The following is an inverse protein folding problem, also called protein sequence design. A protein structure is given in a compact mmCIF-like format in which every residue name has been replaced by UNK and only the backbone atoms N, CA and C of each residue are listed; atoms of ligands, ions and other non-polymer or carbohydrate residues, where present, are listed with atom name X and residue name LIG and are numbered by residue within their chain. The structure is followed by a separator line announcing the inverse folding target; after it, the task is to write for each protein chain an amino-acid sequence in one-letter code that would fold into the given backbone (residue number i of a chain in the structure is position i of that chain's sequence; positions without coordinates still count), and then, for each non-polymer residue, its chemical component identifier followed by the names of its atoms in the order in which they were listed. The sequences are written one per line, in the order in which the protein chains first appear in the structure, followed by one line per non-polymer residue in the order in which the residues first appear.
data_IF_946479319177
#
_entry.id   IF_946479319177
#
_cell.length_a   1.000
_cell.length_b   1.000
_cell.length_c   1.000
_cell.angle_alpha   90.00
_cell.angle_beta   90.00
_cell.angle_gamma   90.00
#
_symmetry.space_group_name_H-M   'P 1'
#
loop_
_entity.id
_entity.type
_entity.pdbx_description
1 polymer ?
#
# COMPACT_ATOMS: atom_id res chain seq x y z
N UNK A 1 -33.56 22.18 31.20
CA UNK A 1 -32.71 21.44 31.56
C UNK A 1 -32.33 20.72 30.65
N UNK A 2 -31.01 20.36 29.73
CA UNK A 2 -30.32 19.97 29.03
C UNK A 2 -30.58 19.84 27.57
N UNK A 3 -30.88 20.79 26.61
CA UNK A 3 -30.15 21.68 25.49
C UNK A 3 -28.92 20.34 24.97
N UNK A 4 -28.79 20.05 23.67
CA UNK A 4 -28.10 19.93 23.12
C UNK A 4 -28.07 20.15 21.58
N UNK A 5 -27.81 21.06 20.99
CA UNK A 5 -28.10 21.49 19.30
C UNK A 5 -26.81 21.31 19.18
N UNK A 6 -26.53 20.06 18.03
CA UNK A 6 -24.99 20.06 17.92
C UNK A 6 -24.67 21.44 16.54
N UNK A 7 -24.37 21.86 17.28
CA UNK A 7 -24.10 23.57 16.37
C UNK A 7 -22.81 23.06 15.17
N UNK A 8 -23.28 23.69 13.77
CA UNK A 8 -21.93 23.60 12.64
C UNK A 8 -20.89 24.51 13.57
N UNK A 9 -19.83 23.64 13.85
CA UNK A 9 -18.56 24.47 13.80
C UNK A 9 -18.02 24.11 12.47
N UNK A 10 -18.30 24.97 11.26
CA UNK A 10 -17.31 25.49 10.29
C UNK A 10 -15.90 25.80 10.74
N UNK A 11 -15.00 25.05 10.57
CA UNK A 11 -13.97 25.46 10.65
C UNK A 11 -13.50 26.68 9.57
N UNK A 12 -13.29 27.88 9.93
CA UNK A 12 -13.06 29.10 9.47
C UNK A 12 -11.46 28.53 8.74
N UNK A 13 -10.88 28.80 7.69
CA UNK A 13 -9.53 28.65 7.18
C UNK A 13 -9.14 29.93 6.90
N UNK A 14 -8.43 30.14 8.24
CA UNK A 14 -7.90 32.09 8.06
C UNK A 14 -6.32 31.45 6.90
N UNK A 15 -6.47 32.21 5.79
CA UNK A 15 -5.72 32.44 4.66
C UNK A 15 -4.15 32.52 4.80
N UNK A 16 -3.14 32.05 4.92
CA UNK A 16 -2.27 32.12 5.00
C UNK A 16 -1.25 33.18 4.04
N UNK A 17 -1.05 34.00 5.04
CA UNK A 17 -0.09 34.94 4.00
C UNK A 17 1.18 34.85 3.95
N UNK A 18 1.99 35.46 3.27
CA UNK A 18 3.63 34.72 2.42
C UNK A 18 4.15 35.55 4.11
N UNK A 19 5.25 34.58 3.99
CA UNK A 19 6.34 35.49 5.47
C UNK A 19 7.78 36.55 4.25
N UNK A 20 7.55 37.57 4.85
CA UNK A 20 8.94 37.92 4.99
C UNK A 20 9.82 37.80 6.48
N UNK A 21 11.39 37.81 6.56
CA UNK A 21 12.06 38.55 7.22
C UNK A 21 12.17 38.78 8.78
N UNK A 22 13.74 37.89 8.52
CA UNK A 22 14.94 37.33 9.72
C UNK A 22 14.97 38.56 10.61
N UNK A 23 15.11 38.59 12.15
CA UNK A 23 16.53 38.33 12.65
C UNK A 23 16.94 37.27 13.64
N UNK A 24 18.00 37.22 14.33
CA UNK A 24 19.52 35.91 14.55
C UNK A 24 19.48 36.23 16.49
N UNK A 25 19.75 35.50 16.90
CA UNK A 25 21.17 35.14 17.94
C UNK A 25 20.73 34.71 19.32
N UNK A 26 20.81 33.96 19.86
CA UNK A 26 20.75 33.87 21.37
C UNK A 26 20.27 32.41 22.27
N UNK A 27 21.41 31.49 21.97
CA UNK A 27 21.43 29.95 22.86
C UNK A 27 21.67 30.02 24.58
N UNK A 28 21.10 29.69 24.89
CA UNK A 28 21.09 27.77 24.84
C UNK A 28 19.95 27.22 25.97
N UNK A 29 20.11 26.02 25.90
CA UNK A 29 19.21 24.88 26.71
C UNK A 29 17.91 24.40 27.02
N UNK A 30 17.91 23.07 26.18
CA UNK A 30 17.14 21.29 26.56
C UNK A 30 15.64 21.28 26.62
N UNK A 31 14.95 20.42 26.22
CA UNK A 31 13.91 20.11 25.65
C UNK A 31 13.19 20.49 25.20
N UNK A 32 12.73 20.15 23.89
CA UNK A 32 11.31 20.06 23.01
C UNK A 32 11.21 18.38 22.65
N UNK A 33 9.82 18.39 23.86
CA UNK A 33 9.23 16.93 23.42
C UNK A 33 8.78 17.20 21.69
N UNK A 34 9.00 16.21 20.89
CA UNK A 34 8.84 16.19 19.46
C UNK A 34 7.11 15.36 19.56
N UNK A 35 5.88 16.25 19.89
CA UNK A 35 4.18 15.61 19.46
C UNK A 35 4.63 15.89 18.26
N UNK A 36 4.31 14.41 17.75
CA UNK A 36 3.95 13.89 16.23
C UNK A 36 4.52 12.70 15.73
N UNK A 37 4.78 12.12 16.07
CA UNK A 37 5.34 10.46 15.56
C UNK A 37 4.84 9.97 14.50
N UNK A 38 5.22 11.16 13.34
CA UNK A 38 5.30 10.53 12.60
C UNK A 38 5.86 8.96 12.48
N UNK A 39 5.43 8.17 12.45
CA UNK A 39 5.83 6.76 12.40
C UNK A 39 7.03 6.66 10.82
N UNK A 40 8.31 6.83 11.38
CA UNK A 40 9.04 6.49 10.52
C UNK A 40 8.50 4.99 9.98
N UNK A 41 7.91 5.49 8.55
CA UNK A 41 7.81 4.13 7.97
C UNK A 41 8.89 3.44 7.64
N UNK A 42 9.16 1.91 8.39
CA UNK A 42 10.48 1.47 8.07
C UNK A 42 10.29 1.20 6.72
N UNK A 43 11.53 1.84 5.71
CA UNK A 43 11.51 1.82 4.28
C UNK A 43 11.57 0.25 3.74
N UNK A 44 10.32 -0.86 3.97
CA UNK A 44 10.05 -1.99 3.82
C UNK A 44 10.55 -2.55 2.54
N UNK A 45 10.93 -2.93 2.10
CA UNK A 45 10.79 -3.29 0.76
C UNK A 45 9.96 -4.51 0.52
N UNK A 46 9.64 -4.81 -0.25
CA UNK A 46 9.26 -6.31 -0.96
C UNK A 46 9.57 -7.43 -0.48
N UNK A 47 11.20 -7.02 -0.35
CA UNK A 47 11.71 -7.97 0.46
C UNK A 47 11.50 -8.31 1.85
N UNK A 48 10.53 -7.52 2.58
CA UNK A 48 9.99 -7.68 4.02
C UNK A 48 8.97 -8.53 3.99
N UNK A 49 7.99 -8.97 2.92
CA UNK A 49 7.22 -9.88 3.00
C UNK A 49 7.14 -11.24 2.57
N UNK A 50 8.57 -11.35 2.90
CA UNK A 50 9.17 -13.22 2.59
C UNK A 50 8.27 -13.97 1.59
N UNK A 51 8.67 -13.30 0.36
CA UNK A 51 7.69 -13.82 -0.75
C UNK A 51 9.17 -14.85 -1.33
N UNK A 52 7.97 -15.73 -2.28
CA UNK A 52 9.29 -16.69 -2.81
C UNK A 52 10.49 -15.32 -4.03
N UNK A 53 11.56 -16.11 -3.77
CA UNK A 53 12.70 -15.69 -4.48
C UNK A 53 12.52 -14.99 -6.04
N UNK A 54 11.66 -15.87 -6.59
CA UNK A 54 11.48 -15.83 -8.20
C UNK A 54 10.37 -14.65 -7.75
N UNK A 55 9.26 -14.74 -7.00
CA UNK A 55 8.41 -13.38 -7.62
C UNK A 55 9.37 -12.11 -6.96
N UNK A 56 9.88 -12.03 -5.58
CA UNK A 56 10.85 -10.89 -5.77
C UNK A 56 11.77 -10.27 -6.95
N UNK A 57 12.15 -11.41 -7.59
CA UNK A 57 13.21 -10.95 -8.91
C UNK A 57 11.86 -10.28 -9.88
N UNK A 58 10.80 -10.78 -10.22
CA UNK A 58 10.10 -10.34 -10.90
C UNK A 58 9.78 -8.96 -11.07
N UNK A 59 9.41 -8.72 -9.37
CA UNK A 59 8.50 -7.17 -8.83
C UNK A 59 9.94 -6.39 -8.89
N UNK A 60 11.34 -6.98 -8.83
CA UNK A 60 12.36 -5.60 -9.30
C UNK A 60 12.36 -5.43 -10.84
N UNK A 61 12.51 -6.48 -12.00
CA UNK A 61 12.30 -6.57 -13.18
C UNK A 61 10.80 -5.63 -13.67
N UNK A 62 10.09 -5.47 -12.71
CA UNK A 62 8.54 -5.02 -13.33
C UNK A 62 8.90 -3.21 -12.67
N UNK A 63 10.05 -2.64 -12.08
CA UNK A 63 10.30 -1.65 -11.69
C UNK A 63 9.40 -1.19 -10.52
N UNK A 64 9.10 -2.07 -9.52
CA UNK A 64 8.35 -1.77 -7.86
C UNK A 64 9.82 -2.13 -7.36
N UNK A 65 9.90 -0.87 -6.56
CA UNK A 65 11.25 -0.71 -5.58
C UNK A 65 10.55 -0.06 -4.18
N UNK A 66 9.37 0.90 -4.18
CA UNK A 66 8.74 0.45 -2.74
C UNK A 66 7.07 0.26 -2.72
N UNK A 67 6.22 -0.82 -2.18
CA UNK A 67 5.15 -0.81 -1.80
C UNK A 67 4.67 0.14 -1.57
N UNK A 68 3.21 0.02 -2.15
CA UNK A 68 1.97 1.22 -1.70
C UNK A 68 1.74 1.01 -0.16
N UNK A 69 0.88 2.11 0.34
CA UNK A 69 0.21 1.73 1.76
C UNK A 69 -0.79 0.48 1.71
N UNK A 70 -1.62 0.70 0.64
CA UNK A 70 -2.76 -0.29 0.78
C UNK A 70 -1.89 -2.03 0.34
N UNK A 71 -0.29 -2.05 -0.10
CA UNK A 71 -0.05 -3.30 -0.57
C UNK A 71 0.51 -3.65 1.37
N UNK A 72 1.06 -2.80 1.83
CA UNK A 72 2.00 -3.12 2.97
C UNK A 72 0.92 -3.15 4.64
N UNK A 73 -0.19 -3.19 3.68
CA UNK A 73 -1.28 -3.09 5.61
C UNK A 73 -1.80 -4.58 4.43
N UNK A 74 -2.25 -4.92 2.92
CA UNK A 74 -2.98 -6.27 2.76
C UNK A 74 -1.99 -7.14 2.58
N UNK A 75 -0.67 -7.16 2.09
CA UNK A 75 -0.17 -8.60 1.64
C UNK A 75 0.25 -9.37 2.63
N UNK A 76 1.02 -8.87 3.74
CA UNK A 76 1.33 -9.18 5.24
C UNK A 76 0.26 -10.61 5.50
N UNK A 77 -0.99 -9.93 5.44
CA UNK A 77 -2.59 -10.89 5.99
C UNK A 77 -2.81 -11.83 4.59
N UNK A 78 -2.42 -11.16 3.28
CA UNK A 78 -3.15 -11.90 2.08
C UNK A 78 -2.61 -12.97 2.29
N UNK A 79 -1.28 -13.03 1.91
CA UNK A 79 -0.08 -14.39 2.09
C UNK A 79 -0.40 -15.57 2.86
N UNK A 80 -0.68 -15.08 4.20
CA UNK A 80 -1.68 -15.94 5.50
C UNK A 80 -2.41 -16.61 4.25
N UNK A 81 -3.35 -16.19 3.52
CA UNK A 81 -4.55 -16.95 3.46
C UNK A 81 -5.82 -16.76 3.95
N UNK A 82 -5.52 -15.87 4.71
CA UNK A 82 -6.92 -14.77 5.29
C UNK A 82 -7.55 -13.81 4.41
N UNK A 83 -8.99 -13.99 4.82
CA UNK A 83 -9.73 -13.21 3.54
C UNK A 83 -9.79 -11.58 3.72
N UNK A 84 -9.80 -10.94 3.02
CA UNK A 84 -9.39 -9.66 3.27
C UNK A 84 -10.59 -8.70 2.19
N UNK A 85 -11.12 -7.72 3.16
CA UNK A 85 -11.53 -6.90 2.27
C UNK A 85 -11.07 -5.48 2.53
N UNK A 86 -11.11 -5.09 1.62
CA UNK A 86 -10.08 -4.06 1.07
C UNK A 86 -10.33 -2.46 0.39
N UNK A 87 -10.97 -1.37 0.53
CA UNK A 87 -11.34 0.06 -0.13
C UNK A 87 -9.73 1.00 -0.23
N UNK A 88 -9.57 0.93 -1.51
CA UNK A 88 -8.65 1.83 -1.88
C UNK A 88 -8.92 2.98 -3.48
N UNK A 89 -8.45 3.85 -3.52
CA UNK A 89 -8.59 4.56 -4.94
C UNK A 89 -7.65 3.91 -6.17
N UNK A 90 -8.59 4.05 -7.12
CA UNK A 90 -7.25 3.17 -8.65
C UNK A 90 -6.46 3.82 -8.92
N UNK A 91 -5.40 3.04 -8.89
CA UNK A 91 -4.00 3.45 -8.83
C UNK A 91 -2.94 2.85 -8.03
N UNK A 92 -3.53 2.87 -6.84
CA UNK A 92 -2.95 2.37 -5.60
C UNK A 92 -2.46 1.26 -5.49
N UNK A 93 -2.27 0.25 -6.51
CA UNK A 93 -1.63 -1.23 -6.90
C UNK A 93 -2.60 -2.55 -6.28
N UNK A 94 -3.62 -2.15 -5.54
CA UNK A 94 -4.47 -2.76 -4.96
C UNK A 94 -4.49 -4.60 -6.00
N UNK A 95 -4.26 -4.66 -7.53
CA UNK A 95 -4.42 -5.43 -8.05
C UNK A 95 -3.08 -6.14 -7.94
N UNK A 96 -1.86 -5.76 -7.54
CA UNK A 96 -0.57 -6.46 -7.21
C UNK A 96 -0.42 -6.87 -6.08
N UNK A 97 -1.02 -6.20 -4.98
CA UNK A 97 -2.06 -7.44 -3.61
C UNK A 97 -2.46 -8.78 -3.76
N UNK A 98 -3.40 -8.24 -4.73
CA UNK A 98 -4.11 -9.94 -4.77
C UNK A 98 -3.17 -11.21 -6.05
N UNK A 99 -2.42 -10.49 -6.62
CA UNK A 99 -1.79 -11.46 -7.80
C UNK A 99 -0.34 -11.89 -6.74
N UNK A 100 0.06 -11.33 -6.72
CA UNK A 100 1.33 -11.42 -5.38
C UNK A 100 1.18 -12.70 -4.63
N UNK A 101 0.09 -12.12 -3.68
CA UNK A 101 -0.62 -12.82 -2.78
C UNK A 101 -0.90 -14.75 -3.41
N UNK A 102 -1.59 -14.34 -4.10
CA UNK A 102 -2.14 -15.71 -4.81
C UNK A 102 -0.85 -16.55 -5.23
N UNK A 103 0.25 -16.09 -6.24
CA UNK A 103 1.10 -16.56 -6.31
C UNK A 103 1.92 -16.78 -5.66
N UNK A 104 2.38 -16.38 -3.96
CA UNK A 104 2.87 -16.98 -3.30
C UNK A 104 2.37 -17.93 -2.50
N UNK A 105 0.50 -18.06 -2.58
CA UNK A 105 0.32 -19.20 -2.07
C UNK A 105 0.08 -20.70 -3.03
N UNK A 106 0.10 -20.43 -4.05
CA UNK A 106 -0.27 -21.33 -5.35
C UNK A 106 0.49 -22.42 -4.91
N UNK A 107 -0.10 -23.70 -5.13
CA UNK A 107 0.58 -25.19 -5.61
C UNK A 107 0.11 -25.20 -6.87
N UNK A 108 1.02 -25.67 -7.90
CA UNK A 108 0.57 -25.61 -9.43
C UNK A 108 0.25 -27.13 -9.32
N UNK A 109 -0.80 -27.30 -10.29
CA UNK A 109 -1.46 -28.56 -10.10
C UNK A 109 -1.52 -29.08 -11.63
N UNK A 110 -1.20 -29.42 -12.43
CA UNK A 110 -1.45 -29.85 -14.12
C UNK A 110 -2.87 -30.20 -13.87
N UNK A 111 -3.46 -29.34 -15.20
CA UNK A 111 -5.16 -29.12 -15.64
C UNK A 111 -6.00 -29.10 -14.36
N UNK A 112 -5.52 -28.40 -13.28
CA UNK A 112 -6.73 -27.58 -12.74
C UNK A 112 -6.30 -26.15 -12.35
N UNK A 113 -7.42 -25.82 -11.43
CA UNK A 113 -7.50 -24.19 -11.39
C UNK A 113 -8.14 -23.89 -10.25
N UNK A 114 -6.39 -23.59 -9.49
CA UNK A 114 -6.77 -22.97 -7.93
C UNK A 114 -6.95 -22.08 -8.20
N UNK A 115 -6.78 -21.07 -8.81
CA UNK A 115 -7.07 -19.36 -8.46
C UNK A 115 -8.14 -18.96 -9.41
N UNK A 116 -8.85 -18.09 -9.16
CA UNK A 116 -10.16 -17.71 -9.83
C UNK A 116 -10.43 -16.09 -9.76
N UNK A 117 -10.08 -14.96 -9.97
CA UNK A 117 -9.79 -13.70 -10.14
C UNK A 117 -11.22 -13.09 -11.60
N UNK A 118 -12.22 -12.28 -10.86
CA UNK A 118 -13.52 -11.65 -11.22
C UNK A 118 -13.52 -10.55 -10.94
N UNK A 119 -13.97 -9.46 -12.15
CA UNK A 119 -13.94 -8.46 -12.56
C UNK A 119 -15.25 -7.26 -13.65
N UNK A 120 -15.52 -7.29 -13.08
CA UNK A 120 -16.50 -6.02 -14.41
C UNK A 120 -16.50 -5.45 -15.14
N UNK A 121 -15.41 -6.01 -15.97
CA UNK A 121 -14.80 -5.29 -17.60
C UNK A 121 -13.92 -6.20 -18.15
N UNK A 122 -14.13 -6.54 -19.44
CA UNK A 122 -12.96 -7.58 -20.40
C UNK A 122 -11.26 -6.56 -20.19
N UNK A 123 -11.68 -5.56 -20.27
CA UNK A 123 -10.59 -4.89 -20.07
C UNK A 123 -9.39 -5.05 -18.96
N UNK A 124 -10.39 -5.06 -18.03
CA UNK A 124 -9.86 -4.84 -16.76
C UNK A 124 -9.09 -6.47 -16.67
N UNK A 125 -10.01 -7.51 -17.40
CA UNK A 125 -9.49 -8.94 -17.09
C UNK A 125 -8.12 -8.97 -17.48
N UNK A 126 -8.15 -8.50 -19.08
CA UNK A 126 -7.27 -8.39 -19.80
C UNK A 126 -5.91 -7.92 -18.84
N UNK A 127 -6.18 -6.73 -18.71
CA UNK A 127 -4.79 -5.70 -17.87
C UNK A 127 -4.30 -6.97 -16.35
N UNK A 128 -5.26 -7.30 -15.64
CA UNK A 128 -5.28 -8.39 -14.08
C UNK A 128 -4.16 -9.49 -15.12
N UNK A 129 -4.63 -10.67 -16.20
CA UNK A 129 -3.87 -11.22 -16.89
C UNK A 129 -2.09 -11.19 -17.11
N UNK A 130 -2.74 -10.05 -18.00
CA UNK A 130 -0.81 -9.24 -18.24
C UNK A 130 0.34 -8.70 -16.49
N UNK A 131 -0.84 -9.17 -15.78
CA UNK A 131 -0.20 -8.01 -14.23
C UNK A 131 0.32 -9.86 -13.84
N UNK A 132 -0.44 -10.86 -14.15
CA UNK A 132 0.21 -12.22 -13.39
C UNK A 132 1.19 -12.99 -14.33
N UNK A 133 1.39 -13.03 -15.77
CA UNK A 133 2.16 -12.82 -16.64
C UNK A 133 3.56 -12.23 -16.42
N UNK A 134 3.53 -11.02 -15.71
CA UNK A 134 4.79 -10.07 -15.58
C UNK A 134 5.31 -10.69 -14.47
N UNK A 135 4.35 -10.79 -13.04
CA UNK A 135 5.21 -11.33 -11.90
C UNK A 135 5.49 -13.25 -11.90
N UNK A 136 4.67 -13.66 -12.65
CA UNK A 136 5.17 -15.11 -12.71
C UNK A 136 6.23 -15.67 -13.76
N UNK A 137 7.17 -14.35 -14.50
CA UNK A 137 8.26 -14.26 -15.30
C UNK A 137 9.15 -15.98 -14.98
N UNK A 138 9.04 -15.87 -13.70
CA UNK A 138 10.15 -16.28 -13.26
C UNK A 138 9.98 -17.65 -12.01
N UNK A 139 8.62 -17.98 -12.36
CA UNK A 139 8.18 -19.42 -11.95
C UNK A 139 8.35 -20.72 -12.45
N UNK A 140 8.37 -21.58 -12.32
CA UNK A 140 8.32 -22.99 -12.82
C UNK A 140 7.31 -23.03 -13.13
N UNK A 141 6.87 -23.51 -14.45
CA UNK A 141 5.97 -23.95 -15.03
C UNK A 141 5.19 -25.30 -14.51
#
# INVERSE_FOLDING_TARGET
MAETDVDNELLDYEEDEEPQGVPESGTPATKKEVKGSYVSIHSSGFRDFLLKPELLRAIVDCGFEHPSEVQHECIPQAILGMDILCQAKSGMGKTAVFVLATLQQIEPVDGQVSVLVMCHTRELAFQISKEYERFSKYMPT
#
